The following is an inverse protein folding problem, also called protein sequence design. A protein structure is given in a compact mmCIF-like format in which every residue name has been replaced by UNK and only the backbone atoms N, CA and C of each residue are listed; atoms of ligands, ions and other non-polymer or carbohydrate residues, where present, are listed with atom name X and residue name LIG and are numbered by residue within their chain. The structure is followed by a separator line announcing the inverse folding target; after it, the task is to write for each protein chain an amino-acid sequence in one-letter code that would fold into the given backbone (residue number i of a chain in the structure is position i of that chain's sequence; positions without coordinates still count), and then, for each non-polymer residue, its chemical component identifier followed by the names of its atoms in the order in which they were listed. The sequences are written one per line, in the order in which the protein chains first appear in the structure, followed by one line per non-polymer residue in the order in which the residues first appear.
data_IF_740558783715
#
_entry.id   IF_740558783715
#
_cell.length_a   1.000
_cell.length_b   1.000
_cell.length_c   1.000
_cell.angle_alpha   90.00
_cell.angle_beta   90.00
_cell.angle_gamma   90.00
#
_symmetry.space_group_name_H-M   'P 1'
#
loop_
_entity.id
_entity.type
_entity.pdbx_description
1 polymer ?
#
# COMPACT_ATOMS: atom_id res chain seq x y z
N UNK A 1 15.99 92.88 -19.56
CA UNK A 1 15.90 92.68 -20.99
C UNK A 1 15.24 91.40 -21.40
N UNK A 2 14.18 91.08 -22.02
CA UNK A 2 15.15 91.51 -23.78
C UNK A 2 16.24 89.76 -24.40
N UNK A 3 15.70 88.83 -25.09
CA UNK A 3 14.90 88.54 -26.12
C UNK A 3 14.92 86.81 -25.43
N UNK A 4 14.00 86.18 -26.59
CA UNK A 4 13.54 86.41 -27.71
C UNK A 4 12.43 85.22 -27.83
N UNK A 5 11.40 85.16 -28.86
CA UNK A 5 10.56 84.42 -29.53
C UNK A 5 11.40 83.42 -30.57
N UNK A 6 10.00 82.29 -30.59
CA UNK A 6 10.10 81.83 -31.77
C UNK A 6 8.84 80.69 -31.48
N UNK A 7 7.88 80.74 -33.12
CA UNK A 7 6.50 80.04 -33.51
C UNK A 7 6.91 78.23 -34.30
N UNK A 8 5.65 77.91 -34.21
CA UNK A 8 5.14 77.01 -35.39
C UNK A 8 5.55 75.48 -35.33
N UNK A 9 5.16 74.48 -36.25
CA UNK A 9 3.78 74.32 -36.56
C UNK A 9 3.17 72.96 -37.16
N UNK A 10 1.87 72.50 -37.07
CA UNK A 10 1.34 71.76 -37.93
C UNK A 10 2.26 69.99 -38.01
N UNK A 11 0.71 69.04 -38.36
CA UNK A 11 1.13 67.68 -38.76
C UNK A 11 0.39 66.75 -38.21
N UNK A 12 -0.82 66.59 -38.29
CA UNK A 12 -1.54 66.01 -39.16
C UNK A 12 -1.81 64.30 -39.42
N UNK A 13 -2.46 63.79 -39.27
CA UNK A 13 -3.31 62.01 -39.70
C UNK A 13 -2.95 61.00 -38.82
N UNK A 14 -3.35 60.16 -38.65
CA UNK A 14 -4.49 59.66 -39.77
C UNK A 14 -5.74 58.94 -38.27
N UNK A 15 -6.97 59.11 -38.90
CA UNK A 15 -7.95 58.31 -38.82
C UNK A 15 -8.06 56.52 -37.96
N UNK A 16 -8.92 56.59 -36.99
CA UNK A 16 -9.20 55.11 -36.70
C UNK A 16 -10.25 55.21 -34.87
N UNK A 17 -11.15 55.89 -35.05
CA UNK A 17 -12.44 55.39 -34.03
C UNK A 17 -13.33 54.23 -34.76
N UNK A 18 -13.34 52.99 -34.16
CA UNK A 18 -14.20 52.01 -33.95
C UNK A 18 -14.61 51.74 -33.06
N UNK A 19 -16.09 52.00 -32.81
CA UNK A 19 -16.95 51.47 -31.76
C UNK A 19 -17.00 50.16 -31.42
N UNK A 20 -16.96 49.25 -30.58
CA UNK A 20 -17.31 47.99 -30.19
C UNK A 20 -18.41 48.36 -29.08
N UNK A 21 -19.61 48.27 -29.73
CA UNK A 21 -20.72 48.24 -28.52
C UNK A 21 -20.57 47.11 -27.47
N UNK A 22 -21.10 47.01 -26.37
CA UNK A 22 -21.45 45.99 -25.59
C UNK A 22 -22.46 45.18 -26.02
N UNK A 23 -22.06 43.39 -25.73
CA UNK A 23 -23.65 42.74 -26.20
C UNK A 23 -23.17 41.67 -24.84
N UNK A 24 -24.65 42.33 -24.14
CA UNK A 24 -24.78 41.49 -22.51
C UNK A 24 -24.87 40.39 -23.05
N UNK A 25 -24.36 38.91 -21.86
CA UNK A 25 -24.80 37.80 -22.05
C UNK A 25 -26.63 37.56 -22.18
N UNK A 26 -27.06 36.56 -22.96
CA UNK A 26 -28.80 36.50 -23.09
C UNK A 26 -29.00 35.37 -21.66
N UNK A 27 -30.01 35.60 -20.75
CA UNK A 27 -30.00 34.47 -19.70
C UNK A 27 -31.14 33.06 -20.92
N UNK A 28 -30.43 31.77 -20.05
CA UNK A 28 -31.07 30.66 -21.00
C UNK A 28 -31.76 30.22 -19.81
N UNK A 29 -33.05 29.88 -20.42
CA UNK A 29 -33.87 29.61 -19.19
C UNK A 29 -34.03 28.13 -18.74
N UNK A 30 -33.95 27.32 -17.27
CA UNK A 30 -33.85 25.81 -17.33
C UNK A 30 -34.94 25.76 -17.31
N UNK A 31 -34.85 23.87 -18.77
CA UNK A 31 -36.36 23.29 -18.84
C UNK A 31 -35.60 21.58 -19.07
N UNK A 32 -36.50 21.03 -18.22
CA UNK A 32 -36.25 19.49 -18.33
C UNK A 32 -35.26 18.80 -19.13
N UNK A 33 -34.34 18.21 -18.10
CA UNK A 33 -33.65 16.82 -18.46
C UNK A 33 -34.51 16.26 -18.08
N UNK A 34 -34.53 14.55 -18.34
CA UNK A 34 -35.66 13.11 -18.29
C UNK A 34 -35.38 13.10 -16.81
N UNK A 35 -35.97 12.63 -15.74
CA UNK A 35 -35.91 12.26 -14.52
C UNK A 35 -35.23 10.61 -15.34
N UNK A 36 -34.35 10.16 -15.01
CA UNK A 36 -33.69 8.20 -14.60
C UNK A 36 -34.58 7.94 -13.51
N UNK A 37 -35.43 7.04 -14.00
CA UNK A 37 -36.44 6.66 -13.02
C UNK A 37 -35.34 5.24 -12.35
N UNK A 38 -35.36 5.06 -11.02
CA UNK A 38 -34.07 4.87 -10.08
C UNK A 38 -34.80 3.54 -9.30
N UNK A 39 -36.04 3.15 -9.33
CA UNK A 39 -36.57 1.93 -8.30
C UNK A 39 -35.88 0.67 -8.89
N UNK A 40 -34.79 0.56 -8.80
CA UNK A 40 -33.83 -0.78 -8.58
C UNK A 40 -33.02 -0.45 -7.45
N UNK A 41 -33.48 -1.24 -6.17
CA UNK A 41 -32.52 -0.67 -4.85
C UNK A 41 -30.81 -0.96 -4.67
N UNK A 42 -30.43 0.60 -4.75
CA UNK A 42 -28.86 0.64 -3.86
C UNK A 42 -28.45 -0.08 -2.97
N UNK A 43 -29.16 -0.27 -1.90
CA UNK A 43 -28.62 -0.24 -0.49
C UNK A 43 -27.74 -1.56 -0.14
N UNK A 44 -27.25 -2.06 -0.59
CA UNK A 44 -25.90 -2.68 -0.52
C UNK A 44 -24.64 -1.99 -1.39
N UNK A 45 -24.45 -1.11 -1.30
CA UNK A 45 -23.50 0.07 -1.29
C UNK A 45 -23.24 0.53 -0.21
N UNK A 46 -22.85 0.11 0.80
CA UNK A 46 -22.65 1.16 1.62
C UNK A 46 -20.66 1.40 1.24
N UNK A 47 -20.47 2.55 1.04
CA UNK A 47 -19.07 3.01 -0.08
C UNK A 47 -18.03 2.68 0.48
N UNK A 48 -17.41 1.88 -0.33
CA UNK A 48 -15.83 1.49 0.00
C UNK A 48 -15.15 2.38 -0.53
N UNK A 49 -15.61 4.00 -0.95
CA UNK A 49 -14.12 4.93 -1.11
C UNK A 49 -14.55 6.00 -0.14
N UNK A 50 -16.19 6.38 0.32
CA UNK A 50 -16.00 7.07 1.37
C UNK A 50 -15.43 6.11 2.76
N UNK A 51 -15.10 5.11 2.80
CA UNK A 51 -15.13 4.38 3.47
C UNK A 51 -13.61 4.35 4.42
N UNK A 52 -12.96 4.30 2.47
CA UNK A 52 -11.20 4.88 2.66
C UNK A 52 -11.15 6.13 3.08
N UNK A 53 -11.72 7.03 2.15
CA UNK A 53 -11.54 9.02 2.46
C UNK A 53 -11.95 8.94 3.52
N UNK A 54 -12.60 8.40 4.22
CA UNK A 54 -12.94 8.54 6.16
C UNK A 54 -11.54 8.04 6.47
N UNK A 55 -11.50 6.47 6.40
CA UNK A 55 -10.06 5.94 7.30
C UNK A 55 -9.17 7.08 6.76
N UNK A 56 -8.52 7.48 5.82
CA UNK A 56 -7.43 8.39 4.93
C UNK A 56 -7.20 9.91 6.39
N UNK A 57 -8.22 10.33 6.05
CA UNK A 57 -8.75 11.38 7.02
C UNK A 57 -9.05 11.43 8.54
N UNK A 58 -9.05 10.04 8.68
CA UNK A 58 -8.86 10.12 10.45
C UNK A 58 -7.48 9.58 10.78
N UNK A 59 -6.58 8.84 10.07
CA UNK A 59 -4.96 8.79 10.27
C UNK A 59 -4.83 10.38 9.68
N UNK A 60 -5.48 10.88 8.87
CA UNK A 60 -4.95 12.68 8.70
C UNK A 60 -3.48 12.39 7.95
N UNK A 61 -3.80 11.28 6.60
CA UNK A 61 -2.85 11.25 5.95
C UNK A 61 -2.26 12.42 4.63
N UNK A 62 -3.13 13.62 4.82
CA UNK A 62 -2.87 14.45 4.11
C UNK A 62 -1.86 15.64 4.94
N UNK A 63 -1.83 15.61 6.33
CA UNK A 63 -0.58 16.05 7.22
C UNK A 63 0.75 15.86 6.70
N UNK A 64 1.09 14.19 6.51
CA UNK A 64 1.96 13.76 5.92
C UNK A 64 2.54 13.58 4.47
N UNK A 65 1.47 14.26 3.50
CA UNK A 65 1.83 14.35 2.22
C UNK A 65 1.57 12.84 1.68
N UNK A 66 1.00 12.38 2.06
CA UNK A 66 0.86 10.87 1.24
C UNK A 66 -0.29 10.64 0.44
N UNK A 67 -0.08 10.56 -0.94
CA UNK A 67 -1.31 10.81 -1.81
C UNK A 67 -2.41 10.22 -1.34
N UNK A 68 -3.87 10.13 -1.59
CA UNK A 68 -4.67 9.54 -1.54
C UNK A 68 -4.58 7.69 -2.46
N UNK A 69 -4.21 8.36 -3.78
CA UNK A 69 -3.78 6.97 -4.34
C UNK A 69 -3.05 5.97 -3.95
N UNK A 70 -2.13 6.37 -3.44
CA UNK A 70 -1.02 4.96 -2.84
C UNK A 70 -1.81 4.85 -1.48
N UNK A 71 -2.59 5.41 -0.73
CA UNK A 71 -2.82 5.26 0.14
C UNK A 71 -4.53 3.93 -0.25
N UNK A 72 -5.14 4.28 -1.23
CA UNK A 72 -6.08 3.69 -1.70
C UNK A 72 -5.77 2.48 -2.31
N UNK A 73 -5.02 2.30 -3.00
CA UNK A 73 -4.56 1.19 -3.82
C UNK A 73 -3.19 0.21 -2.57
N UNK A 74 -2.85 0.51 -1.89
CA UNK A 74 -2.30 0.26 -0.62
C UNK A 74 -3.37 -0.57 0.37
N UNK A 75 -4.04 0.36 0.69
CA UNK A 75 -5.89 -0.61 1.42
C UNK A 75 -6.17 -1.56 0.97
N UNK A 76 -6.23 -1.48 -0.36
CA UNK A 76 -7.10 -2.62 -1.19
C UNK A 76 -5.62 -4.11 -1.19
N UNK A 77 -4.85 -3.90 -1.53
CA UNK A 77 -4.07 -4.90 -1.24
C UNK A 77 -3.56 -5.34 -0.22
N UNK A 78 -3.56 -4.49 0.85
CA UNK A 78 -3.32 -5.02 2.26
C UNK A 78 -4.32 -5.70 2.70
N UNK A 79 -5.83 -5.49 2.22
CA UNK A 79 -6.81 -6.67 2.68
C UNK A 79 -6.74 -7.31 2.46
N UNK A 80 -6.33 -7.52 1.02
CA UNK A 80 -6.26 -8.69 0.57
C UNK A 80 -4.97 -9.60 1.02
N UNK A 81 -3.67 -9.21 1.04
CA UNK A 81 -3.03 -10.14 1.56
C UNK A 81 -3.28 -10.68 2.82
N UNK A 82 -3.84 -9.91 3.69
CA UNK A 82 -4.35 -9.64 5.08
C UNK A 82 -5.57 -10.94 5.43
N UNK A 83 -6.26 -11.38 3.99
CA UNK A 83 -7.94 -12.06 3.70
C UNK A 83 -6.82 -13.47 3.30
N UNK A 84 -5.75 -13.28 2.46
CA UNK A 84 -5.13 -15.12 2.48
C UNK A 84 -4.03 -15.22 3.19
N UNK A 85 -4.37 -14.57 4.67
CA UNK A 85 -3.15 -15.03 5.50
C UNK A 85 -2.31 -14.92 5.74
N UNK A 86 -1.63 -14.16 4.79
CA UNK A 86 0.14 -13.73 4.29
C UNK A 86 0.79 -12.63 4.97
N UNK A 87 -0.41 -11.85 6.05
CA UNK A 87 0.45 -10.95 7.43
C UNK A 87 -0.08 -11.46 8.54
N UNK A 88 0.48 -10.87 9.35
CA UNK A 88 0.49 -11.51 11.17
C UNK A 88 -0.56 -9.55 11.83
N UNK A 89 -0.68 -10.42 12.73
CA UNK A 89 -1.30 -9.65 13.93
C UNK A 89 -0.92 -8.32 14.01
N UNK A 90 0.28 -7.94 14.06
CA UNK A 90 0.76 -6.81 14.44
C UNK A 90 0.07 -5.45 13.47
N UNK A 91 -0.87 -5.91 12.80
CA UNK A 91 -1.79 -4.75 11.90
C UNK A 91 -1.00 -3.24 11.47
N UNK A 92 0.31 -3.49 10.76
CA UNK A 92 0.96 -2.85 10.48
C UNK A 92 1.05 -2.79 9.14
N UNK A 93 1.12 -1.74 8.42
CA UNK A 93 1.12 -1.94 6.84
C UNK A 93 2.16 -0.36 6.21
N UNK A 94 3.01 -0.77 5.89
CA UNK A 94 3.83 0.46 4.85
C UNK A 94 3.58 0.56 3.74
N UNK A 95 3.40 1.59 3.65
CA UNK A 95 4.07 2.18 1.86
C UNK A 95 5.03 3.08 1.46
N UNK A 96 5.58 2.43 0.30
CA UNK A 96 6.89 3.54 -0.14
C UNK A 96 5.78 4.51 -1.56
N UNK A 97 5.87 5.70 -1.26
CA UNK A 97 5.51 6.65 -2.47
C UNK A 97 6.24 7.24 -3.41
N UNK A 98 6.72 6.64 -4.31
CA UNK A 98 7.54 6.56 -5.15
C UNK A 98 7.38 7.84 -6.39
N UNK A 99 6.14 8.78 -6.52
CA UNK A 99 5.78 9.26 -6.94
C UNK A 99 6.96 10.46 -6.86
N UNK A 100 6.85 10.82 -5.02
CA UNK A 100 7.81 11.84 -4.37
C UNK A 100 9.11 11.55 -4.68
N UNK A 101 9.58 13.19 -4.85
CA UNK A 101 11.44 13.02 -5.46
C UNK A 101 11.92 12.55 -3.95
N UNK A 102 13.41 11.84 -3.66
CA UNK A 102 14.27 11.27 -3.00
C UNK A 102 14.51 12.50 -1.72
N UNK A 103 14.15 13.46 -2.34
CA UNK A 103 14.55 14.63 -1.23
C UNK A 103 13.55 14.58 -0.47
N UNK A 104 12.12 14.48 -0.53
CA UNK A 104 11.04 14.34 0.68
C UNK A 104 11.00 13.15 1.45
N UNK A 105 10.31 13.15 2.37
CA UNK A 105 9.76 11.86 3.29
C UNK A 105 8.99 11.01 2.56
N UNK A 106 8.50 10.05 2.28
CA UNK A 106 8.11 8.84 1.21
C UNK A 106 8.08 7.61 1.83
N UNK A 107 8.73 7.26 2.91
CA UNK A 107 8.50 5.90 3.67
C UNK A 107 7.52 6.23 4.69
N UNK A 108 6.03 5.25 4.79
CA UNK A 108 5.68 5.73 6.02
C UNK A 108 4.98 4.16 6.13
N UNK A 109 5.19 4.10 8.03
CA UNK A 109 4.20 2.97 8.55
C UNK A 109 2.79 3.19 9.23
N UNK A 110 1.90 2.98 8.74
CA UNK A 110 0.53 2.95 9.39
C UNK A 110 0.78 1.44 10.49
N UNK A 111 0.07 2.34 11.33
CA UNK A 111 -0.59 1.05 12.40
C UNK A 111 -2.15 1.17 12.72
N UNK A 112 -2.70 0.04 11.90
CA UNK A 112 -4.18 -0.17 11.89
C UNK A 112 -5.18 -0.27 12.71
N UNK A 113 -4.26 -0.42 14.22
CA UNK A 113 -4.69 -1.06 14.79
C UNK A 113 -5.28 0.68 15.81
N UNK A 114 -4.08 1.65 15.88
CA UNK A 114 -4.31 3.15 16.70
C UNK A 114 -5.22 3.63 15.71
N UNK A 115 -4.85 3.83 14.35
CA UNK A 115 -5.33 4.63 13.82
C UNK A 115 -4.27 5.85 12.99
N UNK A 116 -3.13 5.51 13.17
CA UNK A 116 -1.54 6.47 13.28
C UNK A 116 -0.82 6.34 12.36
N UNK A 117 0.15 7.14 12.13
CA UNK A 117 1.20 7.10 11.13
C UNK A 117 2.27 6.89 12.31
N UNK A 118 2.83 5.48 12.19
CA UNK A 118 3.72 5.24 13.58
C UNK A 118 5.40 5.58 12.65
N UNK A 119 5.53 5.61 11.36
CA UNK A 119 6.80 6.23 10.95
C UNK A 119 6.69 6.93 9.98
N UNK A 120 7.19 7.76 9.35
CA UNK A 120 7.44 8.49 8.47
C UNK A 120 8.64 8.98 8.16
N UNK A 121 9.60 8.82 7.04
CA UNK A 121 10.69 8.93 6.79
C UNK A 121 11.36 8.75 5.59
N UNK A 122 12.87 9.30 5.16
CA UNK A 122 13.30 9.05 4.04
C UNK A 122 13.57 7.38 3.67
N UNK A 123 13.58 7.57 2.14
CA UNK A 123 13.90 6.20 1.72
C UNK A 123 14.70 6.23 0.16
N UNK A 124 15.68 5.83 -0.04
CA UNK A 124 16.18 5.16 -1.45
C UNK A 124 15.20 4.61 -2.19
N UNK A 125 15.69 4.86 -3.79
CA UNK A 125 15.56 3.23 -4.62
C UNK A 125 16.85 3.15 -5.34
N UNK A 126 16.81 2.27 -6.12
CA UNK A 126 17.71 1.34 -6.90
C UNK A 126 18.39 2.24 -7.45
N UNK A 127 19.51 2.97 -7.95
CA UNK A 127 20.51 3.32 -9.66
C UNK A 127 19.97 3.90 -10.36
N UNK A 128 19.34 2.55 -11.14
CA UNK A 128 18.95 2.68 -12.95
C UNK A 128 17.44 3.11 -12.40
N UNK A 129 16.61 3.89 -11.09
CA UNK A 129 15.05 3.47 -10.89
C UNK A 129 14.62 5.44 -11.51
N UNK A 130 15.78 6.09 -11.46
CA UNK A 130 16.18 7.65 -11.85
C UNK A 130 16.95 7.95 -10.58
N UNK A 131 17.35 9.88 -11.03
CA UNK A 131 17.70 10.49 -10.41
C UNK A 131 17.68 10.83 -8.93
N UNK A 132 16.64 12.18 -8.68
CA UNK A 132 15.44 12.42 -8.08
C UNK A 132 14.66 11.72 -7.87
N UNK A 133 13.71 11.85 -8.87
CA UNK A 133 12.71 11.45 -8.70
C UNK A 133 12.69 9.70 -9.35
N UNK A 134 11.99 9.22 -8.86
CA UNK A 134 11.89 7.88 -9.66
C UNK A 134 10.77 7.74 -10.78
N UNK A 135 11.46 6.89 -11.88
CA UNK A 135 10.64 6.80 -12.98
C UNK A 135 10.86 5.43 -13.79
N UNK A 136 11.44 4.14 -13.50
CA UNK A 136 11.23 3.25 -14.26
C UNK A 136 11.82 2.29 -12.98
N UNK A 137 10.91 1.02 -13.23
CA UNK A 137 10.84 0.06 -12.15
C UNK A 137 11.38 -1.34 -13.29
N UNK A 138 11.62 -2.07 -12.14
CA UNK A 138 12.14 -3.21 -13.05
C UNK A 138 11.96 -4.88 -11.85
N UNK A 139 11.68 -5.88 -12.35
CA UNK A 139 11.75 -7.08 -11.99
C UNK A 139 12.92 -8.05 -12.07
N UNK A 140 13.85 -7.50 -13.13
CA UNK A 140 15.11 -8.08 -13.78
C UNK A 140 15.91 -8.43 -12.87
N UNK A 141 16.66 -9.33 -12.73
CA UNK A 141 17.94 -9.34 -12.12
C UNK A 141 19.25 -8.52 -12.79
N UNK A 142 20.24 -8.23 -11.98
CA UNK A 142 20.93 -7.19 -11.79
C UNK A 142 20.44 -5.88 -12.63
N UNK A 143 19.18 -5.66 -12.69
CA UNK A 143 18.38 -4.30 -13.01
C UNK A 143 19.09 -3.02 -12.63
N UNK A 144 19.41 -3.16 -11.22
CA UNK A 144 19.88 -2.30 -9.97
C UNK A 144 18.50 -1.02 -10.03
N UNK A 145 17.28 -1.38 -10.25
CA UNK A 145 16.14 -0.87 -10.27
C UNK A 145 15.71 -1.18 -9.17
N UNK A 146 14.72 -0.46 -8.44
CA UNK A 146 13.75 -1.04 -7.37
C UNK A 146 12.33 -1.86 -8.64
N UNK A 147 11.51 -2.04 -7.74
CA UNK A 147 10.21 -3.28 -8.43
C UNK A 147 9.21 -2.28 -7.70
N UNK A 148 7.88 -2.43 -8.21
CA UNK A 148 6.68 -1.43 -7.91
C UNK A 148 6.48 -3.35 -7.06
N UNK A 149 5.32 -2.95 -6.29
CA UNK A 149 3.67 -3.80 -5.24
C UNK A 149 4.14 -4.16 -4.14
N UNK A 150 3.44 -4.75 -3.88
CA UNK A 150 3.43 -5.70 -2.97
C UNK A 150 4.38 -6.59 -2.57
N UNK A 151 4.91 -6.43 -1.30
CA UNK A 151 6.14 -6.71 -0.75
C UNK A 151 5.38 -7.69 0.65
N UNK A 152 6.05 -9.22 1.40
CA UNK A 152 5.59 -9.36 2.36
C UNK A 152 6.57 -9.40 3.55
N UNK A 153 7.44 -8.94 4.45
CA UNK A 153 8.42 -8.51 5.03
C UNK A 153 8.75 -10.24 5.39
N UNK A 154 10.02 -10.53 6.18
CA UNK A 154 10.31 -11.91 6.50
C UNK A 154 11.19 -12.08 7.81
N UNK A 155 12.04 -12.80 7.47
CA UNK A 155 13.42 -13.18 8.23
C UNK A 155 14.56 -11.79 8.12
N UNK A 156 15.09 -11.34 9.54
CA UNK A 156 16.51 -10.86 9.92
C UNK A 156 17.80 -11.10 9.98
N UNK A 157 18.35 -10.56 9.01
CA UNK A 157 20.12 -11.06 9.37
C UNK A 157 21.46 -10.25 9.31
N UNK A 158 22.50 -10.46 9.44
CA UNK A 158 23.50 -9.20 9.84
C UNK A 158 24.28 -9.65 8.18
N UNK A 159 24.50 -8.56 7.45
CA UNK A 159 25.16 -8.87 6.43
C UNK A 159 25.82 -7.45 5.69
N UNK A 160 26.31 -7.29 4.67
CA UNK A 160 27.42 -6.37 4.24
C UNK A 160 26.74 -5.07 4.07
N UNK A 161 25.29 -4.81 4.55
CA UNK A 161 24.71 -3.85 4.50
C UNK A 161 24.23 -3.71 5.95
N UNK A 162 25.07 -4.10 7.10
CA UNK A 162 24.13 -4.05 8.64
C UNK A 162 23.74 -5.27 8.68
N UNK A 163 22.27 -4.32 10.20
CA UNK A 163 21.08 -5.37 10.00
C UNK A 163 20.02 -4.85 9.45
N UNK A 164 19.37 -6.64 8.28
CA UNK A 164 18.72 -6.03 7.28
C UNK A 164 17.63 -7.04 7.37
N UNK A 165 16.23 -6.34 7.11
CA UNK A 165 14.97 -7.18 6.90
C UNK A 165 15.03 -7.58 5.02
N UNK A 166 14.91 -8.92 5.06
CA UNK A 166 14.19 -9.76 3.80
C UNK A 166 12.70 -9.50 3.48
N UNK A 167 12.72 -9.44 2.40
CA UNK A 167 11.29 -9.35 1.90
C UNK A 167 10.82 -10.21 0.48
N UNK A 168 9.69 -10.44 0.50
CA UNK A 168 8.94 -11.22 -0.77
C UNK A 168 8.23 -10.45 -1.54
N UNK A 169 8.37 -10.78 -2.85
CA UNK A 169 7.33 -10.09 -3.63
C UNK A 169 6.52 -10.93 -3.87
N UNK A 170 4.95 -10.01 -3.82
CA UNK A 170 3.79 -11.24 -4.10
C UNK A 170 3.23 -10.88 -4.88
N UNK A 171 3.39 -10.11 -6.60
CA UNK A 171 3.14 -9.44 -7.52
C UNK A 171 4.11 -10.17 -8.71
N UNK A 172 3.27 -11.03 -9.43
CA UNK A 172 3.93 -12.05 -10.22
C UNK A 172 4.51 -11.11 -10.98
N UNK A 173 5.79 -11.03 -11.96
CA UNK A 173 6.31 -10.22 -12.72
C UNK A 173 7.27 -8.92 -12.80
N UNK A 174 6.25 -8.66 -11.43
CA UNK A 174 6.68 -7.28 -11.22
C UNK A 174 7.69 -6.88 -9.99
N UNK A 175 7.22 -8.02 -8.60
CA UNK A 175 8.49 -8.08 -8.05
C UNK A 175 8.57 -9.75 -7.50
N UNK A 176 8.90 -10.91 -7.38
CA UNK A 176 8.34 -12.33 -7.45
C UNK A 176 10.05 -12.69 -7.39
N UNK A 177 10.83 -11.76 -8.26
CA UNK A 177 12.46 -12.31 -8.17
C UNK A 177 13.29 -11.52 -7.01
N UNK A 178 12.32 -10.88 -6.20
CA UNK A 178 13.10 -9.92 -4.83
C UNK A 178 14.10 -10.41 -4.07
N UNK A 179 13.46 -12.28 -3.88
CA UNK A 179 14.70 -12.85 -2.84
C UNK A 179 16.28 -13.02 -3.94
N UNK A 180 16.31 -13.44 -5.44
CA UNK A 180 17.15 -13.65 -6.31
C UNK A 180 18.13 -12.43 -6.52
N UNK A 181 17.19 -11.24 -6.62
CA UNK A 181 17.68 -9.83 -6.69
C UNK A 181 18.36 -9.97 -5.34
N UNK A 182 18.55 -10.43 -4.34
CA UNK A 182 19.35 -9.90 -2.60
C UNK A 182 18.34 -8.49 -2.54
N UNK A 183 17.44 -8.24 -2.58
CA UNK A 183 16.40 -7.12 -2.19
C UNK A 183 16.39 -7.12 -1.03
N UNK A 184 16.37 -6.18 0.06
CA UNK A 184 16.17 -6.38 1.21
C UNK A 184 16.05 -4.87 1.59
N UNK A 185 15.60 -4.86 2.95
CA UNK A 185 15.55 -3.28 3.34
C UNK A 185 16.50 -3.45 4.26
N UNK A 186 17.36 -2.11 4.26
CA UNK A 186 18.58 -1.80 4.86
C UNK A 186 18.89 -0.49 5.56
N UNK A 187 20.04 -0.08 6.42
CA UNK A 187 20.29 1.11 6.61
C UNK A 187 21.44 1.78 5.35
N UNK A 188 21.72 3.23 5.32
CA UNK A 188 22.63 3.43 4.79
C UNK A 188 22.49 5.46 4.83
N UNK A 189 24.43 5.37 4.87
CA UNK A 189 24.59 7.03 5.21
C UNK A 189 24.28 7.84 4.31
N UNK A 190 24.17 7.31 2.85
CA UNK A 190 23.61 8.30 2.04
C UNK A 190 22.29 8.29 1.71
N UNK A 191 21.28 7.78 3.11
CA UNK A 191 20.27 8.21 2.89
C UNK A 191 19.87 9.18 4.54
N UNK A 192 20.51 10.23 4.36
CA UNK A 192 20.46 11.52 5.28
C UNK A 192 20.41 12.87 4.95
N UNK A 193 19.83 13.87 5.29
CA UNK A 193 19.93 15.19 5.33
C UNK A 193 20.60 15.81 4.63
N UNK A 194 21.83 15.85 5.24
CA UNK A 194 23.62 16.10 4.65
C UNK A 194 23.54 15.75 3.59
N UNK A 195 23.74 14.32 3.10
CA UNK A 195 23.62 13.96 1.51
C UNK A 195 22.69 14.47 0.92
N UNK A 196 21.58 15.05 0.98
CA UNK A 196 20.94 15.90 0.12
C UNK A 196 21.43 17.24 0.13
N UNK A 197 21.73 18.09 1.40
CA UNK A 197 22.88 19.29 1.04
C UNK A 197 23.70 19.17 0.30
N UNK A 198 24.53 18.15 0.02
CA UNK A 198 25.68 18.11 -0.46
C UNK A 198 25.19 17.62 -1.80
N UNK A 199 24.40 17.07 -2.48
CA UNK A 199 24.51 16.05 -3.65
C UNK A 199 23.04 16.56 -4.50
N UNK A 200 22.12 17.03 -3.64
CA UNK A 200 21.07 17.75 -4.11
C UNK A 200 19.88 16.54 -3.49
N UNK A 201 20.08 15.56 -4.21
CA UNK A 201 19.14 14.28 -3.65
C UNK A 201 19.81 13.30 -2.92
N UNK A 202 18.85 11.96 -2.48
CA UNK A 202 19.79 10.87 -1.67
C UNK A 202 20.80 10.09 -2.65
N UNK A 203 21.53 9.47 -1.79
CA UNK A 203 22.08 8.68 -2.11
C UNK A 203 21.06 6.93 -2.83
N UNK A 204 21.88 6.50 -3.43
CA UNK A 204 20.75 5.16 -4.50
C UNK A 204 21.51 3.93 -4.18
N UNK A 205 20.68 2.94 -4.25
CA UNK A 205 21.04 1.77 -3.88
C UNK A 205 21.10 0.49 -5.49
N UNK A 206 21.05 -0.93 -5.41
CA UNK A 206 20.73 -1.10 -6.08
C UNK A 206 19.78 -2.13 -6.79
N UNK A 207 18.59 -1.44 -5.61
CA UNK A 207 17.60 -1.58 -6.10
C UNK A 207 16.54 -1.73 -4.18
N UNK A 208 17.21 -2.03 -3.44
CA UNK A 208 17.24 -2.20 -2.44
C UNK A 208 16.32 -0.79 -1.75
N UNK A 209 15.04 -0.82 -1.14
CA UNK A 209 14.62 0.18 0.07
C UNK A 209 15.57 0.58 1.58
N UNK A 210 16.38 1.51 1.35
CA UNK A 210 17.30 1.77 2.52
C UNK A 210 16.94 3.12 2.98
N UNK A 211 16.83 3.32 4.43
CA UNK A 211 16.79 3.58 5.61
C UNK A 211 17.81 5.24 6.25
N UNK A 212 18.04 6.29 6.47
CA UNK A 212 18.27 6.47 7.85
C UNK A 212 18.81 5.65 8.61
N UNK A 213 19.86 5.77 9.08
CA UNK A 213 20.61 4.67 10.26
C UNK A 213 19.93 4.92 11.68
N UNK A 214 19.90 5.94 11.79
CA UNK A 214 18.83 6.65 13.38
C UNK A 214 17.50 5.77 13.48
N UNK A 215 16.81 6.05 12.35
CA UNK A 215 15.65 5.14 12.65
C UNK A 215 15.28 3.68 11.94
N UNK A 216 16.13 3.11 11.12
CA UNK A 216 16.50 1.65 10.69
C UNK A 216 15.83 0.78 11.25
N UNK A 217 16.62 0.37 12.24
CA UNK A 217 16.38 -0.85 13.34
C UNK A 217 14.73 -1.04 13.85
N UNK A 218 14.74 0.44 14.67
CA UNK A 218 13.15 0.30 15.09
C UNK A 218 12.00 0.01 13.75
N UNK A 219 12.21 1.08 12.87
CA UNK A 219 11.11 0.25 11.43
C UNK A 219 11.33 -1.38 11.50
N UNK A 220 12.20 -2.19 11.29
CA UNK A 220 12.80 -3.45 11.09
C UNK A 220 12.27 -3.71 12.05
N UNK A 221 12.56 -3.82 13.18
CA UNK A 221 12.35 -4.56 14.55
C UNK A 221 10.78 -4.30 14.31
N UNK A 222 10.27 -3.31 14.20
CA UNK A 222 8.26 -2.98 14.22
C UNK A 222 8.03 -4.12 13.20
N UNK A 223 8.35 -4.03 11.70
CA UNK A 223 8.26 -4.16 10.40
C UNK A 223 8.25 -5.86 10.31
N UNK A 224 9.57 -6.37 10.60
CA UNK A 224 9.60 -7.69 10.68
C UNK A 224 8.58 -9.16 11.05
N UNK A 225 8.87 -9.67 10.01
CA UNK A 225 7.87 -11.15 10.35
C UNK A 225 6.36 -11.00 9.84
N UNK A 226 6.40 -10.74 8.20
CA UNK A 226 4.86 -10.87 7.56
C UNK A 226 4.13 -9.50 7.86
N UNK A 227 4.74 -8.65 8.03
CA UNK A 227 3.62 -7.29 7.70
C UNK A 227 4.12 -6.83 6.20
N UNK A 228 2.88 -6.03 5.48
CA UNK A 228 2.89 -5.45 3.75
C UNK A 228 3.84 -4.58 3.92
N UNK A 229 4.27 -4.16 2.79
CA UNK A 229 4.85 -3.42 1.99
C UNK A 229 4.11 -2.90 0.79
N UNK A 230 3.89 -1.62 0.92
CA UNK A 230 3.30 -1.53 -1.02
C UNK A 230 4.19 -0.21 -1.80
N UNK A 231 4.98 -1.05 -2.29
CA UNK A 231 6.01 0.57 -3.13
C UNK A 231 4.69 0.93 -4.57
N UNK A 232 4.75 2.17 -4.03
CA UNK A 232 3.43 2.71 -5.37
C UNK A 232 4.26 3.61 -6.31
N UNK A 233 4.27 3.71 -7.47
CA UNK A 233 3.87 4.45 -8.87
C UNK A 233 2.66 5.00 -9.17
N UNK A 234 2.14 5.82 -10.27
CA UNK A 234 1.23 5.46 -11.20
C UNK A 234 2.24 4.99 -12.24
N UNK A 235 2.03 3.83 -12.36
CA UNK A 235 2.38 3.06 -13.69
C UNK A 235 0.78 2.06 -13.89
N UNK A 236 0.01 2.84 -15.04
CA UNK A 236 -0.89 1.85 -15.07
C UNK A 236 -0.94 0.50 -15.67
N UNK A 237 0.19 0.44 -16.15
CA UNK A 237 0.66 -1.70 -16.30
C UNK A 237 0.16 -1.95 -15.16
N UNK A 238 0.86 -1.76 -14.40
CA UNK A 238 0.54 -2.43 -12.47
C UNK A 238 -0.52 -2.28 -12.01
N UNK A 239 -1.04 -1.20 -12.00
CA UNK A 239 -2.34 -0.66 -11.04
C UNK A 239 -3.49 -1.37 -11.96
N UNK A 240 -3.59 -1.26 -13.62
CA UNK A 240 -4.51 -2.52 -14.11
C UNK A 240 -4.16 -4.06 -14.29
N UNK A 241 -3.04 -4.71 -13.99
CA UNK A 241 -2.66 -5.69 -14.08
C UNK A 241 -2.33 -6.76 -12.54
N UNK A 242 -1.90 -6.08 -11.37
CA UNK A 242 -1.76 -6.60 -10.40
C UNK A 242 -3.18 -7.41 -9.80
N UNK A 243 -3.15 -8.49 -9.45
CA UNK A 243 -3.78 -9.53 -8.31
C UNK A 243 -4.64 -9.10 -7.34
N UNK A 244 -3.50 -8.17 -6.75
CA UNK A 244 -3.99 -7.86 -4.90
C UNK A 244 -4.82 -6.43 -5.24
N UNK A 245 -4.56 -5.61 -6.43
CA UNK A 245 -5.57 -4.57 -7.11
C UNK A 245 -7.05 -5.01 -7.03
N UNK A 246 -6.70 -5.68 -8.19
CA UNK A 246 -8.22 -6.40 -8.87
C UNK A 246 -10.08 -7.25 -7.79
N UNK A 247 -9.03 -7.24 -6.39
CA UNK A 247 -9.93 -7.88 -5.38
C UNK A 247 -11.11 -6.59 -4.59
N UNK A 248 -11.55 -6.22 -5.80
CA UNK A 248 -12.76 -5.61 -5.25
C UNK A 248 -14.31 -6.14 -5.07
N UNK A 249 -14.06 -7.05 -5.64
CA UNK A 249 -15.34 -7.77 -5.75
C UNK A 249 -15.08 -8.64 -4.83
N UNK A 250 -14.01 -8.99 -4.07
CA UNK A 250 -13.93 -9.72 -2.93
C UNK A 250 -14.50 -9.38 -1.43
N UNK A 251 -14.09 -7.84 -1.58
CA UNK A 251 -14.38 -7.42 0.23
C UNK A 251 -15.27 -7.01 0.31
N UNK A 252 -16.48 -7.39 -0.31
CA UNK A 252 -17.70 -6.26 0.13
C UNK A 252 -18.40 -7.78 0.97
N UNK A 253 -18.08 -8.02 1.92
CA UNK A 253 -19.23 -8.48 2.94
C UNK A 253 -17.83 -8.28 4.63
N UNK A 254 -18.39 -6.82 4.98
CA UNK A 254 -17.55 -5.84 5.85
C UNK A 254 -18.22 -6.68 7.33
N UNK A 255 -19.20 -7.25 7.23
CA UNK A 255 -19.86 -7.97 7.99
C UNK A 255 -19.47 -9.12 9.37
N UNK A 256 -18.73 -10.07 8.20
CA UNK A 256 -17.76 -11.35 8.46
C UNK A 256 -16.31 -10.41 9.54
N UNK A 257 -16.18 -9.57 8.96
CA UNK A 257 -14.51 -8.94 8.92
C UNK A 257 -14.89 -8.14 10.39
N UNK A 258 -15.64 -7.90 10.94
CA UNK A 258 -16.38 -7.23 12.37
C UNK A 258 -16.84 -8.13 12.96
N UNK A 259 -17.18 -9.19 12.98
CA UNK A 259 -17.86 -10.35 13.77
C UNK A 259 -16.54 -11.08 14.25
N UNK A 260 -15.87 -11.42 13.42
CA UNK A 260 -14.17 -12.00 14.01
C UNK A 260 -13.48 -11.06 14.66
N UNK A 261 -13.73 -10.08 15.08
CA UNK A 261 -13.14 -9.24 16.27
C UNK A 261 -13.78 -9.57 17.43
N UNK A 262 -15.01 -9.50 17.62
CA UNK A 262 -15.81 -10.22 19.23
C UNK A 262 -15.25 -11.73 19.71
N UNK A 263 -15.01 -12.61 18.99
CA UNK A 263 -14.92 -13.80 18.97
C UNK A 263 -13.55 -13.75 20.42
N UNK A 264 -13.92 -14.05 21.60
CA UNK A 264 -12.82 -14.16 22.78
C UNK A 264 -12.06 -15.29 22.52
N UNK A 265 -10.53 -14.54 22.72
CA UNK A 265 -9.36 -16.18 22.65
C UNK A 265 -9.41 -16.96 23.79
N UNK A 266 -11.12 -17.61 24.04
CA UNK A 266 -11.25 -18.18 25.30
C UNK A 266 -11.76 -19.64 25.03
N UNK A 267 -11.45 -20.47 24.00
CA UNK A 267 -12.06 -21.64 23.87
C UNK A 267 -10.82 -23.14 23.16
N UNK A 268 -9.63 -22.81 22.98
CA UNK A 268 -8.83 -23.79 22.54
C UNK A 268 -7.70 -24.54 23.58
N UNK A 269 -8.18 -24.87 24.50
CA UNK A 269 -7.26 -25.55 25.93
C UNK A 269 -8.08 -26.83 26.60
N UNK A 270 -8.82 -27.32 26.18
CA UNK A 270 -9.62 -28.25 26.59
C UNK A 270 -9.80 -29.05 25.57
N UNK A 271 -9.42 -30.40 24.70
CA UNK A 271 -10.14 -30.55 24.04
C UNK A 271 -8.97 -31.99 23.47
N UNK A 272 -7.49 -32.51 24.04
CA UNK A 272 -7.46 -33.85 24.00
C UNK A 272 -7.85 -34.26 24.69
N UNK A 273 -8.02 -35.73 24.08
CA UNK A 273 -9.03 -37.22 24.95
C UNK A 273 -10.48 -37.30 24.56
N UNK A 274 -11.02 -36.67 23.10
CA UNK A 274 -12.05 -38.30 22.73
C UNK A 274 -11.55 -38.67 21.36
N UNK A 275 -11.07 -39.82 21.72
CA UNK A 275 -10.39 -41.06 20.98
C UNK A 275 -11.55 -41.26 19.95
N UNK A 276 -10.97 -41.27 18.86
CA UNK A 276 -11.65 -42.42 17.23
C UNK A 276 -12.69 -43.38 17.75
N UNK A 277 -14.14 -43.13 16.96
CA UNK A 277 -15.27 -43.99 16.84
C UNK A 277 -14.64 -44.87 15.98
N UNK A 278 -14.09 -45.86 16.22
CA UNK A 278 -14.09 -47.08 15.13
C UNK A 278 -15.52 -47.84 16.03
N UNK A 279 -16.57 -48.28 15.24
CA UNK A 279 -17.48 -49.25 15.52
C UNK A 279 -17.02 -50.79 16.12
N UNK A 280 -17.09 -50.37 17.49
CA UNK A 280 -17.06 -52.17 18.39
C UNK A 280 -18.23 -52.74 17.88
N UNK A 281 -18.02 -53.75 17.08
CA UNK A 281 -18.38 -54.64 17.03
C UNK A 281 -18.65 -55.89 18.05
N UNK A 282 -19.51 -56.30 18.74
CA UNK A 282 -19.64 -57.29 19.30
C UNK A 282 -19.71 -58.94 19.51
N UNK A 283 -18.59 -59.44 19.96
CA UNK A 283 -18.20 -60.93 19.52
C UNK A 283 -19.28 -61.95 20.32
N UNK A 284 -19.40 -63.21 19.70
CA UNK A 284 -20.47 -63.94 20.16
C UNK A 284 -20.30 -64.24 21.97
N UNK A 285 -22.20 -64.18 22.48
CA UNK A 285 -21.69 -65.01 23.99
C UNK A 285 -21.64 -66.61 23.41
N UNK A 286 -20.23 -67.25 23.25
CA UNK A 286 -20.39 -68.45 23.74
C UNK A 286 -20.94 -69.27 25.01
N UNK A 287 -21.94 -70.05 24.26
CA UNK A 287 -22.54 -70.30 25.93
C UNK A 287 -22.00 -71.73 26.38
N UNK A 288 -21.99 -71.93 27.60
CA UNK A 288 -20.83 -72.86 28.39
C UNK A 288 -21.66 -74.43 28.46
N UNK A 289 -21.46 -74.73 27.82
CA UNK A 289 -22.18 -76.36 27.56
C UNK A 289 -21.06 -77.10 28.64
N UNK A 290 -21.53 -77.99 30.01
CA UNK A 290 -20.91 -78.54 30.78
C UNK A 290 -21.35 -80.15 29.86
N UNK A 291 -19.58 -80.84 29.52
CA UNK A 291 -19.71 -82.14 29.13
C UNK A 291 -18.74 -82.78 30.14
N UNK A 292 -18.99 -84.14 30.46
CA UNK A 292 -17.77 -84.76 31.42
C UNK A 292 -16.55 -85.81 30.74
N UNK A 293 -15.22 -85.80 31.42
CA UNK A 293 -15.33 -87.09 31.52
C UNK A 293 -13.58 -87.59 31.21
N UNK A 294 -12.71 -87.71 32.19
CA UNK A 294 -11.57 -89.07 31.97
C UNK A 294 -10.47 -89.27 30.79
N UNK A 295 -9.49 -89.47 31.72
CA UNK A 295 -8.21 -90.09 31.01
C UNK A 295 -6.99 -89.37 30.10
N UNK A 296 -6.09 -89.47 29.95
CA UNK A 296 -5.06 -89.99 31.12
C UNK A 296 -3.79 -90.13 30.76
N UNK A 297 -2.41 -90.75 31.53
CA UNK A 297 -1.19 -90.73 31.26
C UNK A 297 -0.23 -89.46 31.31
#
# INVERSE_FOLDING_TARGET
MKHTVLYFILGFLSLGNIFYTHAAPVPVAPDSVPALDMDAAPTKRFNLEDSLHSLYSTIGLAKYDLSYEAFRYGMIGYATLRHEGKLNDKNLFTIIDFTKPSTQKRFYTLDMSTLTVKFYTYVSHGRNTGENVAQSFSNTVHSNQSSLGFYVTAETYIGSKGYSLKLDGMDAGYNDNMRERAVVMHDADYVSESWIRRYGRLGRSQGCPALPKEISREVIDAIKGHTAIFAYYDDINYLTSSRYLKTYDALIQPEEMMARRQEPLAETFTGQLQKSLLPYTAPEAVAYQNRRYLRGN
#
